data_IF_919863474545
#
_entry.id   IF_919863474545
#
_cell.length_a   1.000
_cell.length_b   1.000
_cell.length_c   1.000
_cell.angle_alpha   90.00
_cell.angle_beta   90.00
_cell.angle_gamma   90.00
#
_symmetry.space_group_name_H-M   'P 1'
#
loop_
_entity.id
_entity.type
_entity.pdbx_description
1 polymer ?
#
# COMPACT_ATOMS: atom_id res chain seq x y z
N UNK A 1 -3.27 -26.90 34.33
CA UNK A 1 -4.09 -25.84 34.14
C UNK A 1 -5.22 -26.16 33.30
N UNK A 2 -6.41 -26.11 33.32
CA UNK A 2 -7.41 -26.44 33.12
C UNK A 2 -7.92 -25.41 32.23
N UNK A 3 -7.88 -25.30 30.87
CA UNK A 3 -8.02 -23.78 30.32
C UNK A 3 -9.93 -24.15 29.75
N UNK A 4 -10.54 -23.48 30.59
CA UNK A 4 -12.15 -23.88 30.17
C UNK A 4 -12.39 -23.45 28.67
N UNK A 5 -13.06 -23.87 28.07
CA UNK A 5 -13.81 -23.72 26.86
C UNK A 5 -13.90 -22.14 26.64
N UNK A 6 -14.45 -21.51 27.51
CA UNK A 6 -14.44 -19.98 27.91
C UNK A 6 -13.56 -19.15 27.76
N UNK A 7 -12.88 -19.68 28.58
CA UNK A 7 -11.09 -18.58 28.10
C UNK A 7 -10.62 -18.49 27.05
N UNK A 8 -10.53 -19.66 25.94
CA UNK A 8 -10.03 -19.43 24.58
C UNK A 8 -10.95 -18.90 24.06
N UNK A 9 -11.95 -18.58 24.05
CA UNK A 9 -12.58 -17.52 23.57
C UNK A 9 -12.69 -15.99 23.62
N UNK A 10 -12.45 -15.86 24.67
CA UNK A 10 -12.28 -14.21 25.72
C UNK A 10 -10.64 -14.42 24.48
N UNK A 11 -9.94 -15.48 24.89
CA UNK A 11 -8.44 -15.04 24.38
C UNK A 11 -8.83 -14.21 22.93
N UNK A 12 -9.82 -15.30 22.32
CA UNK A 12 -9.82 -15.29 20.50
C UNK A 12 -9.88 -13.72 20.76
N UNK A 13 -11.13 -13.89 20.80
CA UNK A 13 -11.40 -11.59 21.25
C UNK A 13 -10.72 -11.00 21.30
N UNK A 14 -10.19 -10.94 22.50
CA UNK A 14 -9.22 -9.94 22.49
C UNK A 14 -7.64 -9.78 21.90
N UNK A 15 -7.51 -10.91 21.01
CA UNK A 15 -6.42 -11.06 19.82
C UNK A 15 -7.18 -10.56 18.70
N UNK A 16 -8.36 -10.58 18.20
CA UNK A 16 -9.18 -10.21 17.20
C UNK A 16 -9.55 -8.63 17.46
N UNK A 17 -9.62 -8.00 18.44
CA UNK A 17 -10.10 -6.79 18.67
C UNK A 17 -8.77 -5.97 18.81
N UNK A 18 -7.35 -6.48 19.27
CA UNK A 18 -5.90 -6.17 19.13
C UNK A 18 -5.63 -5.81 17.28
N UNK A 19 -5.81 -6.85 16.82
CA UNK A 19 -5.68 -6.99 15.66
C UNK A 19 -6.57 -5.65 15.15
N UNK A 20 -7.58 -5.24 15.22
CA UNK A 20 -8.48 -4.01 15.01
C UNK A 20 -7.85 -2.71 14.91
N UNK A 21 -7.36 -2.71 16.38
CA UNK A 21 -6.99 -1.20 16.49
C UNK A 21 -5.71 -0.94 15.77
N UNK A 22 -4.67 -1.57 15.51
CA UNK A 22 -3.36 -1.47 15.00
C UNK A 22 -3.65 -1.39 13.01
N UNK A 23 -5.24 -1.54 12.79
CA UNK A 23 -5.27 -1.40 11.25
C UNK A 23 -5.33 0.45 10.57
N UNK A 24 -4.57 0.94 10.27
CA UNK A 24 -4.70 2.14 9.47
C UNK A 24 -5.87 2.57 8.92
N UNK A 25 -6.65 3.49 9.40
CA UNK A 25 -7.65 3.92 8.60
C UNK A 25 -7.20 4.89 7.58
N UNK A 26 -7.96 4.87 6.60
CA UNK A 26 -8.03 5.51 5.38
C UNK A 26 -9.53 5.48 4.85
N UNK A 27 -9.83 6.80 3.80
CA UNK A 27 -10.42 6.51 3.32
C UNK A 27 -10.86 5.84 1.64
N UNK A 28 -9.73 6.59 0.94
CA UNK A 28 -9.70 5.90 -0.82
C UNK A 28 -8.00 5.89 -0.73
N UNK A 29 -7.84 5.33 -2.46
CA UNK A 29 -6.53 5.07 -2.32
C UNK A 29 -6.49 6.48 -3.83
N UNK A 30 -5.50 6.68 -3.77
CA UNK A 30 -4.72 7.56 -5.20
C UNK A 30 -4.26 6.02 -5.90
N UNK A 31 -5.08 5.84 -6.97
CA UNK A 31 -3.80 5.17 -8.16
C UNK A 31 -3.70 6.13 -9.03
N UNK A 32 -1.85 6.17 -8.63
CA UNK A 32 -1.20 7.51 -9.84
C UNK A 32 -0.54 6.46 -10.53
N UNK A 33 -0.43 7.07 -11.41
CA UNK A 33 -0.15 6.97 -13.06
C UNK A 33 0.80 8.32 -13.39
N UNK A 34 2.08 7.54 -13.75
CA UNK A 34 3.15 8.83 -14.51
C UNK A 34 3.34 8.24 -15.90
N UNK A 35 3.62 9.45 -16.63
CA UNK A 35 3.81 9.55 -18.27
C UNK A 35 5.47 9.38 -18.19
N UNK A 36 6.32 8.15 -19.11
CA UNK A 36 7.72 7.82 -18.92
C UNK A 36 8.33 9.65 -19.56
N UNK A 37 7.57 10.05 -20.67
CA UNK A 37 8.05 11.21 -21.47
C UNK A 37 7.70 12.54 -20.69
N UNK A 38 6.91 12.97 -20.28
CA UNK A 38 7.08 14.56 -19.42
C UNK A 38 7.79 13.67 -18.16
N UNK A 39 8.24 13.06 -17.62
CA UNK A 39 9.20 13.01 -16.59
C UNK A 39 10.55 12.74 -16.82
N UNK A 40 10.98 12.70 -18.59
CA UNK A 40 12.97 12.47 -18.82
C UNK A 40 12.61 13.06 -19.59
N UNK A 41 11.85 14.45 -19.94
CA UNK A 41 11.86 15.71 -20.20
C UNK A 41 11.75 17.04 -19.54
N UNK A 42 13.04 16.33 -18.54
CA UNK A 42 12.91 17.84 -17.48
C UNK A 42 14.76 18.27 -17.34
N UNK A 43 14.70 19.11 -16.79
CA UNK A 43 16.14 19.93 -16.66
C UNK A 43 17.18 18.24 -15.49
N UNK A 44 16.06 17.36 -15.14
CA UNK A 44 16.46 16.50 -14.60
C UNK A 44 17.04 15.44 -15.24
N UNK A 45 18.19 14.37 -14.80
CA UNK A 45 18.76 13.42 -15.43
C UNK A 45 17.35 12.28 -15.23
N UNK A 46 16.98 11.23 -16.29
CA UNK A 46 16.61 9.97 -15.90
C UNK A 46 17.14 8.92 -16.47
N UNK A 47 16.88 8.42 -15.99
CA UNK A 47 17.71 6.67 -16.36
C UNK A 47 16.67 5.83 -16.88
N UNK A 48 16.99 5.14 -18.16
CA UNK A 48 15.99 3.60 -17.91
C UNK A 48 16.23 2.53 -17.24
N UNK A 49 15.23 1.92 -16.95
CA UNK A 49 15.39 0.62 -16.53
C UNK A 49 16.40 -0.52 -17.05
N UNK A 50 16.90 -1.54 -16.54
CA UNK A 50 18.03 -2.27 -16.91
C UNK A 50 16.88 -3.51 -18.19
N UNK A 51 15.90 -3.57 -18.48
CA UNK A 51 15.16 -4.03 -19.76
C UNK A 51 14.61 -3.61 -20.67
N UNK A 52 15.23 -1.91 -20.58
CA UNK A 52 15.47 -0.83 -21.31
C UNK A 52 14.16 0.08 -21.30
N UNK A 53 14.51 0.74 -22.61
CA UNK A 53 13.55 2.10 -22.58
C UNK A 53 12.38 1.68 -22.37
N UNK A 54 11.27 2.15 -21.35
CA UNK A 54 9.98 1.73 -21.15
C UNK A 54 8.74 2.35 -22.90
N UNK A 55 7.89 1.72 -22.60
CA UNK A 55 6.57 2.04 -23.61
C UNK A 55 6.46 3.33 -23.32
N UNK A 56 5.76 3.94 -24.61
CA UNK A 56 5.28 5.25 -24.69
C UNK A 56 3.85 4.75 -24.47
N UNK A 57 3.35 4.41 -23.20
CA UNK A 57 1.92 4.32 -22.00
C UNK A 57 2.60 4.91 -20.79
N UNK A 58 1.52 4.97 -19.73
CA UNK A 58 1.13 4.99 -18.39
C UNK A 58 2.03 4.22 -17.86
N UNK A 59 2.69 4.46 -16.86
CA UNK A 59 3.33 3.79 -16.20
C UNK A 59 2.81 4.09 -14.53
N UNK A 60 3.04 2.44 -14.06
CA UNK A 60 2.53 3.19 -11.80
C UNK A 60 3.63 3.66 -11.59
N UNK A 61 3.19 4.77 -11.06
CA UNK A 61 3.60 5.71 -10.21
C UNK A 61 3.81 5.20 -8.43
N UNK A 62 2.20 4.77 -8.56
CA UNK A 62 1.79 4.16 -7.22
C UNK A 62 0.64 4.21 -6.21
N UNK A 63 0.02 3.63 -5.60
CA UNK A 63 -0.78 3.48 -5.06
C UNK A 63 -0.70 3.93 -3.26
N UNK A 64 -1.30 5.26 -3.06
CA UNK A 64 -1.37 6.08 -1.99
C UNK A 64 -2.65 6.40 -1.28
N UNK A 65 -2.55 5.77 -0.07
CA UNK A 65 -3.54 5.63 0.68
C UNK A 65 -3.61 7.39 1.50
N UNK A 66 -4.56 7.73 1.52
CA UNK A 66 -5.28 8.76 1.92
C UNK A 66 -6.10 9.08 2.89
N UNK A 67 -6.57 10.10 4.26
CA UNK A 67 -7.24 10.33 5.12
C UNK A 67 -7.98 11.68 4.75
N UNK A 68 -8.74 11.74 4.91
CA UNK A 68 -9.51 13.05 4.70
C UNK A 68 -9.68 13.68 5.78
#
# INVERSE_FOLDING_TARGET
MKTSSSTLIKLLVLLYLSVLSVSQEFDFFYFVQQWPGSYCDTVKSCCYPTTGKPEADFGIHGLLAELQ
#
